data_IF_654305143553
#
_entry.id   IF_654305143553
#
_cell.length_a   1.000
_cell.length_b   1.000
_cell.length_c   1.000
_cell.angle_alpha   90.00
_cell.angle_beta   90.00
_cell.angle_gamma   90.00
#
_symmetry.space_group_name_H-M   'P 1'
#
loop_
_entity.id
_entity.type
_entity.pdbx_description
1 polymer ?
#
# COMPACT_ATOMS: atom_id res chain seq x y z
N UNK A 1 -6.19 19.13 -2.09
CA UNK A 1 -6.60 17.79 -1.82
C UNK A 1 -7.64 17.80 -2.57
N UNK A 2 -7.51 15.88 -2.46
CA UNK A 2 -8.49 15.79 -3.88
C UNK A 2 -8.81 14.01 -2.94
N UNK A 3 -9.67 13.55 -3.03
CA UNK A 3 -10.62 12.48 -2.63
C UNK A 3 -10.08 11.28 -2.92
N UNK A 4 -9.53 11.36 -4.32
CA UNK A 4 -8.32 10.15 -4.80
C UNK A 4 -7.01 10.28 -4.92
N UNK A 5 -6.59 11.61 -3.95
CA UNK A 5 -5.42 11.57 -3.92
C UNK A 5 -5.16 11.43 -2.03
N UNK A 6 -6.19 11.50 -1.54
CA UNK A 6 -6.17 11.24 -0.04
C UNK A 6 -6.59 9.70 0.13
N UNK A 7 -7.24 8.75 -1.15
CA UNK A 7 -8.16 7.78 -0.84
C UNK A 7 -7.37 6.26 -1.58
N UNK A 8 -7.52 5.02 -1.18
CA UNK A 8 -7.50 4.26 -2.20
C UNK A 8 -9.01 3.58 -2.18
N UNK A 9 -9.70 3.90 -3.20
CA UNK A 9 -10.91 3.52 -4.65
C UNK A 9 -11.19 2.42 -4.33
N UNK A 10 -12.24 1.28 -4.27
CA UNK A 10 -12.39 -0.01 -4.19
C UNK A 10 -12.80 0.00 -5.83
N UNK A 11 -12.54 -1.11 -6.62
CA UNK A 11 -12.16 -1.87 -7.95
C UNK A 11 -11.49 -2.39 -8.39
N UNK A 12 -10.61 -2.78 -9.32
CA UNK A 12 -9.83 -3.42 -10.22
C UNK A 12 -8.68 -2.94 -10.10
N UNK A 13 -8.59 -1.66 -10.12
CA UNK A 13 -7.06 -1.37 -10.11
C UNK A 13 -6.08 -1.64 -8.61
N UNK A 14 -6.67 -0.86 -7.60
CA UNK A 14 -5.65 -0.74 -6.60
C UNK A 14 -5.36 0.38 -6.69
N UNK A 15 -4.12 1.05 -5.73
CA UNK A 15 -3.25 1.88 -5.66
C UNK A 15 -2.04 1.44 -5.27
N UNK A 16 -1.03 1.93 -6.00
CA UNK A 16 0.42 1.43 -5.99
C UNK A 16 1.24 2.08 -5.01
N UNK A 17 2.25 1.53 -4.10
CA UNK A 17 2.59 1.83 -3.21
C UNK A 17 4.25 1.66 -3.14
N UNK A 18 5.31 2.55 -3.16
CA UNK A 18 6.68 1.81 -3.03
C UNK A 18 6.87 2.06 -1.49
N UNK A 19 8.14 0.40 -1.26
CA UNK A 19 7.91 0.16 0.56
C UNK A 19 9.59 0.64 0.61
N UNK A 20 10.21 0.33 1.60
CA UNK A 20 11.69 0.10 1.92
C UNK A 20 11.73 -1.50 2.40
N UNK A 21 10.44 -2.05 2.73
CA UNK A 21 10.61 -3.65 2.77
C UNK A 21 11.53 -4.52 1.62
N UNK A 22 12.60 -5.14 2.20
CA UNK A 22 13.35 -6.01 0.63
C UNK A 22 13.23 -7.23 0.80
N UNK A 23 13.15 -7.98 1.63
CA UNK A 23 13.16 -9.55 1.96
C UNK A 23 11.73 -9.47 1.45
N UNK A 24 11.41 -10.77 1.28
CA UNK A 24 9.94 -11.59 1.00
C UNK A 24 9.55 -11.72 2.45
N UNK A 25 10.26 -12.14 3.70
CA UNK A 25 9.71 -12.07 5.03
C UNK A 25 9.22 -10.39 5.29
N UNK A 26 10.22 -9.70 5.13
CA UNK A 26 9.36 -8.45 5.55
C UNK A 26 8.35 -7.72 4.35
N UNK A 27 7.86 -7.96 3.67
CA UNK A 27 7.50 -8.10 2.38
C UNK A 27 6.10 -8.60 3.00
N UNK A 28 5.89 -10.23 3.62
CA UNK A 28 5.00 -10.59 4.12
C UNK A 28 4.32 -10.14 5.36
N UNK A 29 5.43 -9.93 6.26
CA UNK A 29 5.27 -9.07 7.26
C UNK A 29 4.25 -7.78 7.36
N UNK A 30 4.85 -7.08 6.19
CA UNK A 30 3.94 -5.52 5.66
C UNK A 30 2.85 -6.38 5.55
N UNK A 31 2.60 -6.89 4.18
CA UNK A 31 1.21 -7.81 3.70
C UNK A 31 0.44 -7.94 4.71
N UNK A 32 0.90 -8.68 5.63
CA UNK A 32 -0.11 -9.37 6.74
C UNK A 32 -0.81 -8.03 7.59
N UNK A 33 -0.01 -7.11 7.89
CA UNK A 33 -0.14 -5.77 8.48
C UNK A 33 -1.10 -5.20 7.88
N UNK A 34 -1.23 -5.34 6.68
CA UNK A 34 -2.25 -4.15 5.54
C UNK A 34 -3.24 -4.71 5.74
N UNK A 35 -3.51 -6.44 5.61
CA UNK A 35 -4.83 -7.04 4.98
C UNK A 35 -5.21 -6.85 6.42
N UNK A 36 -4.98 -6.82 7.68
CA UNK A 36 -5.67 -6.18 8.89
C UNK A 36 -6.63 -5.40 9.01
N UNK A 37 -6.17 -4.01 7.64
CA UNK A 37 -7.54 -2.87 7.79
C UNK A 37 -8.72 -3.46 7.21
N UNK A 38 -9.70 -3.05 8.01
CA UNK A 38 -11.31 -3.45 7.50
C UNK A 38 -11.47 -2.72 5.98
N UNK A 39 -11.99 -3.13 4.96
CA UNK A 39 -11.84 -2.71 3.87
C UNK A 39 -10.98 -2.83 3.25
N UNK A 40 -10.02 -3.58 3.20
CA UNK A 40 -8.81 -4.52 2.38
C UNK A 40 -8.73 -5.46 1.48
N UNK A 41 -8.76 -6.20 0.49
CA UNK A 41 -9.41 -6.87 0.12
C UNK A 41 -8.15 -8.18 -0.70
N UNK A 42 -7.01 -7.30 -0.94
CA UNK A 42 -5.91 -7.70 -1.31
C UNK A 42 -4.42 -7.41 -1.74
N UNK A 43 -3.46 -7.50 -1.09
CA UNK A 43 -2.20 -6.57 -1.49
C UNK A 43 -0.91 -7.17 -2.05
N UNK A 44 -0.85 -7.02 -3.48
CA UNK A 44 0.09 -7.72 -4.41
C UNK A 44 1.73 -6.46 -4.11
N UNK A 45 2.39 -7.63 -4.45
CA UNK A 45 4.31 -6.72 -4.72
C UNK A 45 4.28 -7.44 -5.93
N UNK A 46 5.04 -6.34 -6.58
CA UNK A 46 5.03 -5.62 -8.28
C UNK A 46 6.26 -5.88 -8.11
N UNK A 47 7.41 -6.35 -8.75
CA UNK A 47 8.99 -6.51 -9.09
C UNK A 47 9.63 -7.20 -7.86
N UNK A 48 11.20 -7.18 -8.41
CA UNK A 48 11.85 -7.10 -7.85
C UNK A 48 12.99 -6.35 -7.47
N UNK A 49 12.87 -4.91 -7.91
CA UNK A 49 13.74 -3.75 -8.05
C UNK A 49 13.01 -3.32 -6.66
N UNK A 50 14.28 -2.69 -6.11
CA UNK A 50 13.88 -1.82 -4.83
C UNK A 50 14.08 0.06 -5.60
N UNK A 51 13.07 0.63 -4.48
CA UNK A 51 12.30 0.26 -3.67
C UNK A 51 11.38 -1.04 -4.34
N UNK A 52 10.64 -1.63 -3.40
CA UNK A 52 9.43 -2.52 -3.51
C UNK A 52 8.27 -1.98 -4.16
N UNK A 53 7.65 -2.70 -4.82
CA UNK A 53 6.42 -2.07 -5.11
C UNK A 53 5.14 -2.67 -4.74
N UNK A 54 4.18 -2.65 -4.28
CA UNK A 54 2.87 -3.20 -3.44
C UNK A 54 1.59 -2.63 -4.13
N UNK A 55 0.82 -3.07 -4.86
CA UNK A 55 -0.64 -2.31 -5.10
C UNK A 55 -1.70 -3.16 -4.07
N UNK A 56 -2.29 -2.18 -3.80
CA UNK A 56 -3.68 -2.13 -2.58
C UNK A 56 -4.72 -2.54 -2.91
N UNK A 57 -5.37 -3.39 -3.18
CA UNK A 57 -6.67 -3.66 -3.46
C UNK A 57 -7.84 -3.43 -2.15
N UNK A 58 -8.99 -2.38 -2.16
CA UNK A 58 -9.72 -2.12 -1.75
C UNK A 58 -11.22 -3.06 -1.71
N UNK A 59 -11.84 -2.96 -0.88
CA UNK A 59 -13.50 -3.67 -0.66
C UNK A 59 -14.62 -2.22 -0.93
N UNK A 60 -13.67 -1.50 0.05
CA UNK A 60 -14.11 -0.08 0.71
C UNK A 60 -13.20 0.70 0.08
N UNK A 61 -13.79 2.55 0.58
CA UNK A 61 -13.00 3.69 0.20
C UNK A 61 -12.04 3.72 2.02
N UNK A 62 -10.59 3.32 1.66
CA UNK A 62 -9.79 3.19 2.71
C UNK A 62 -8.90 4.22 2.55
N UNK A 63 -8.36 5.04 3.64
CA UNK A 63 -7.24 5.94 3.74
C UNK A 63 -6.16 5.77 3.22
N UNK A 64 -5.03 6.36 2.45
CA UNK A 64 -4.11 6.02 2.21
C UNK A 64 -3.09 6.75 3.97
N UNK A 65 -3.47 7.11 4.88
CA UNK A 65 -3.15 7.86 6.07
C UNK A 65 -2.99 6.38 6.95
N UNK A 66 -4.03 5.68 7.12
CA UNK A 66 -4.11 4.33 7.35
C UNK A 66 -3.61 3.24 7.15
N UNK A 67 -3.40 3.12 6.12
CA UNK A 67 -2.25 2.29 5.42
C UNK A 67 -1.17 2.43 5.74
N UNK A 68 -0.95 4.05 5.65
CA UNK A 68 0.50 4.08 6.06
C UNK A 68 1.11 3.92 7.67
N UNK A 69 0.10 4.52 8.35
CA UNK A 69 0.18 4.33 10.22
C UNK A 69 0.26 2.86 9.92
N UNK A 70 -0.78 2.07 9.76
CA UNK A 70 -0.23 0.42 9.65
C UNK A 70 0.90 -0.15 9.55
N UNK A 71 1.56 0.41 8.59
CA UNK A 71 2.99 0.07 8.22
C UNK A 71 4.17 0.39 9.10
N UNK A 72 3.73 1.46 9.47
CA UNK A 72 4.83 2.44 10.45
C UNK A 72 5.04 1.37 11.45
N UNK A 73 4.01 0.81 12.19
CA UNK A 73 3.99 0.18 12.95
C UNK A 73 4.69 -1.50 12.72
N UNK A 74 5.10 -1.66 11.68
CA UNK A 74 5.96 -3.02 11.38
C UNK A 74 6.92 -2.47 10.58
N UNK A 75 7.34 -1.36 11.20
CA UNK A 75 8.99 -0.28 11.11
C UNK A 75 9.06 -0.15 9.57
N UNK A 76 8.54 -0.85 8.65
CA UNK A 76 8.55 -0.37 7.53
C UNK A 76 7.60 1.04 7.09
N UNK A 77 7.61 1.77 5.62
CA UNK A 77 7.04 3.22 5.44
C UNK A 77 6.92 2.39 3.68
N UNK A 78 5.19 2.91 3.71
CA UNK A 78 4.52 2.85 2.18
C UNK A 78 4.41 4.41 1.85
N UNK A 79 4.78 4.58 0.41
CA UNK A 79 4.67 5.96 0.06
C UNK A 79 3.58 5.74 -1.07
N UNK A 80 2.57 6.45 -1.33
CA UNK A 80 1.86 6.19 -2.50
C UNK A 80 2.58 6.72 -3.48
N UNK A 81 3.05 5.66 -4.90
CA UNK A 81 3.51 5.82 -6.30
C UNK A 81 2.27 7.15 -6.91
N UNK A 82 2.87 8.59 -7.04
CA UNK A 82 1.78 9.41 -7.57
C UNK A 82 2.34 9.40 -9.11
N UNK A 83 1.51 9.51 -10.14
CA UNK A 83 1.24 9.63 -11.25
C UNK A 83 1.91 11.02 -11.53
N UNK A 84 2.51 11.73 -10.75
CA UNK A 84 3.25 13.22 -11.20
C UNK A 84 4.52 13.16 -11.39
N UNK A 85 4.95 12.52 -13.28
CA UNK A 85 6.23 13.48 -13.17
C UNK A 85 5.90 15.21 -12.79
N UNK A 86 7.01 15.43 -12.36
CA UNK A 86 7.48 16.22 -12.14
C UNK A 86 7.98 17.09 -13.18
#
# INVERSE_FOLDING_TARGET
MSIISDNVIPGNHGKTFETNAKTEEELDILKNAILEIEGIKDVMVSGNDFPTEITVHTSEMVSIEDIQHKAAKTTFHVIPKTLFSL
#
